data_IF_444609265194
#
_entry.id   IF_444609265194
#
_cell.length_a   1.000
_cell.length_b   1.000
_cell.length_c   1.000
_cell.angle_alpha   90.00
_cell.angle_beta   90.00
_cell.angle_gamma   90.00
#
_symmetry.space_group_name_H-M   'P 1'
#
loop_
_entity.id
_entity.type
_entity.pdbx_description
1 polymer ?
#
# COMPACT_ATOMS: atom_id res chain seq x y z
N UNK A 1 16.87 0.59 1.04
CA UNK A 1 15.62 1.76 0.94
C UNK A 1 15.84 2.13 -0.84
N UNK A 2 14.88 1.88 -1.73
CA UNK A 2 15.04 2.43 -2.62
C UNK A 2 13.94 2.19 -3.62
N UNK A 3 13.70 2.67 -4.59
CA UNK A 3 11.98 2.47 -5.20
C UNK A 3 11.99 1.73 -5.99
N UNK A 4 13.04 0.66 -6.42
CA UNK A 4 13.21 -0.29 -7.47
C UNK A 4 14.17 -1.64 -6.92
N UNK A 5 14.39 -1.87 -5.31
CA UNK A 5 14.62 -3.24 -5.00
C UNK A 5 16.35 -3.65 -5.46
N UNK A 6 17.25 -2.71 -6.59
CA UNK A 6 18.02 -2.94 -7.21
C UNK A 6 18.92 -3.24 -6.61
N UNK A 7 19.33 -2.49 -5.25
CA UNK A 7 20.49 -2.40 -4.29
C UNK A 7 19.91 -3.37 -3.14
N UNK A 8 19.13 -4.70 -3.55
CA UNK A 8 19.11 -5.16 -2.48
C UNK A 8 20.76 -5.92 -2.10
N UNK A 9 20.83 -6.18 -0.44
CA UNK A 9 22.33 -7.16 -0.55
C UNK A 9 22.64 -9.04 -0.95
N UNK A 10 21.53 -9.41 -0.94
CA UNK A 10 21.68 -10.44 -1.73
C UNK A 10 20.85 -10.82 -3.06
N UNK A 11 20.47 -10.23 -3.87
CA UNK A 11 20.06 -10.50 -5.08
C UNK A 11 18.88 -9.27 -5.43
N UNK A 12 19.00 -8.99 -6.86
CA UNK A 12 17.99 -7.78 -6.84
C UNK A 12 16.62 -8.57 -7.11
N UNK A 13 15.50 -8.34 -6.46
CA UNK A 13 14.07 -8.79 -6.76
C UNK A 13 13.90 -8.40 -8.22
N UNK A 14 13.18 -9.37 -8.94
CA UNK A 14 12.62 -8.96 -10.42
C UNK A 14 11.19 -9.09 -9.84
N UNK A 15 10.31 -8.60 -11.51
CA UNK A 15 8.81 -8.32 -11.47
C UNK A 15 8.22 -9.63 -11.76
N UNK A 16 7.38 -10.30 -10.99
CA UNK A 16 7.05 -11.46 -11.16
C UNK A 16 6.16 -11.46 -12.36
N UNK A 17 6.27 -10.86 -12.98
CA UNK A 17 4.97 -10.39 -14.62
C UNK A 17 6.00 -10.34 -15.43
N UNK A 18 7.25 -9.79 -15.07
CA UNK A 18 8.36 -10.02 -16.63
C UNK A 18 9.20 -9.37 -15.44
N UNK A 19 10.31 -10.48 -15.71
CA UNK A 19 11.66 -10.53 -14.88
C UNK A 19 12.37 -9.51 -15.30
N UNK A 20 12.57 -8.70 -16.39
CA UNK A 20 13.61 -7.11 -16.77
C UNK A 20 12.93 -6.14 -16.25
N UNK A 21 11.24 -6.43 -15.66
CA UNK A 21 11.26 -5.56 -14.77
C UNK A 21 11.83 -4.95 -13.08
N UNK A 22 11.47 -4.27 -12.89
CA UNK A 22 11.71 -3.63 -11.30
C UNK A 22 10.07 -3.81 -10.81
N UNK A 23 10.19 -4.79 -9.42
CA UNK A 23 8.74 -5.11 -8.99
C UNK A 23 8.81 -3.57 -7.64
N UNK A 24 9.35 -2.61 -7.81
CA UNK A 24 9.08 -1.21 -7.61
C UNK A 24 9.61 -1.26 -5.79
N UNK A 25 9.61 -0.66 -5.13
CA UNK A 25 9.98 -1.00 -3.53
C UNK A 25 9.66 0.37 -2.70
N UNK A 26 9.98 0.50 -1.53
CA UNK A 26 11.22 -0.14 -0.66
C UNK A 26 10.45 -1.80 -0.56
N UNK A 27 9.14 -1.72 -0.56
CA UNK A 27 8.74 -3.42 -0.24
C UNK A 27 8.71 -4.56 -1.25
N UNK A 28 9.99 -3.95 -2.13
CA UNK A 28 9.21 -5.16 -3.64
C UNK A 28 9.80 -6.18 -3.30
N UNK A 29 10.51 -6.76 -2.46
CA UNK A 29 10.28 -8.19 -2.10
C UNK A 29 9.19 -8.90 -1.76
N UNK A 30 8.42 -7.87 -0.44
CA UNK A 30 7.11 -8.06 -0.51
C UNK A 30 5.67 -8.56 -1.24
N UNK A 31 5.76 -7.44 -1.93
CA UNK A 31 5.12 -6.82 -3.41
C UNK A 31 5.38 -8.82 -4.25
N UNK A 32 6.31 -8.83 -4.30
CA UNK A 32 6.77 -10.05 -5.22
C UNK A 32 6.59 -11.33 -5.12
N UNK A 33 6.57 -11.43 -3.79
CA UNK A 33 5.65 -13.12 -2.98
C UNK A 33 4.52 -12.92 -3.13
N UNK A 34 3.92 -11.75 -2.66
CA UNK A 34 2.41 -12.21 -2.84
C UNK A 34 2.10 -12.19 -4.31
N UNK A 35 3.08 -11.47 -5.49
CA UNK A 35 2.08 -11.50 -6.99
C UNK A 35 3.03 -13.12 -7.15
N UNK A 36 3.89 -13.47 -7.17
CA UNK A 36 4.72 -14.86 -7.23
C UNK A 36 3.58 -16.05 -6.66
N UNK A 37 2.68 -15.76 -5.30
CA UNK A 37 1.56 -16.60 -4.98
C UNK A 37 2.49 -17.49 -4.13
N UNK A 38 3.88 -16.82 -3.69
CA UNK A 38 4.69 -17.84 -2.67
C UNK A 38 4.26 -17.48 -1.23
N UNK A 39 3.70 -16.28 -1.10
CA UNK A 39 2.80 -16.47 0.17
C UNK A 39 1.58 -15.55 0.21
N UNK A 40 0.32 -16.08 1.01
CA UNK A 40 -0.84 -15.31 0.56
C UNK A 40 -0.93 -13.44 1.11
N UNK A 41 0.08 -13.61 1.89
CA UNK A 41 0.05 -12.15 2.80
C UNK A 41 1.21 -11.81 2.95
N UNK A 42 2.16 -10.12 2.94
CA UNK A 42 3.16 -9.69 3.18
C UNK A 42 2.89 -8.35 3.93
N UNK A 43 3.88 -8.06 4.88
CA UNK A 43 4.17 -7.07 5.55
C UNK A 43 5.17 -6.40 4.96
N UNK A 44 5.28 -4.93 4.97
CA UNK A 44 6.10 -3.81 4.57
C UNK A 44 6.03 -2.45 5.20
N UNK A 45 7.07 -1.92 4.53
CA UNK A 45 6.84 -0.42 5.54
C UNK A 45 6.43 0.94 4.22
N UNK A 46 5.92 1.96 4.76
CA UNK A 46 5.91 2.92 3.68
C UNK A 46 5.82 4.20 3.92
N UNK A 47 7.07 5.08 3.46
CA UNK A 47 7.43 6.45 3.94
C UNK A 47 6.45 7.40 3.06
N UNK A 48 6.72 7.27 1.66
CA UNK A 48 6.67 8.08 0.55
C UNK A 48 5.72 7.07 -0.59
N UNK A 49 5.55 5.99 -0.19
CA UNK A 49 4.94 5.12 -1.46
C UNK A 49 5.62 3.57 -1.31
N UNK A 50 6.66 3.29 -0.30
CA UNK A 50 6.95 2.13 -0.08
C UNK A 50 6.27 0.30 -0.19
N UNK A 51 4.97 0.88 0.15
CA UNK A 51 4.18 -0.20 0.11
C UNK A 51 3.28 -0.15 -1.33
N UNK A 52 2.39 1.08 -1.49
CA UNK A 52 1.72 1.32 -2.30
C UNK A 52 2.36 1.37 -3.97
N UNK A 53 3.20 1.57 -3.99
CA UNK A 53 4.28 1.60 -5.37
C UNK A 53 4.59 -0.19 -5.77
N UNK A 54 5.00 -0.70 -4.87
CA UNK A 54 5.58 -1.91 -5.58
C UNK A 54 3.97 -3.17 -5.55
N UNK A 55 3.03 -2.19 -4.18
CA UNK A 55 1.73 -3.11 -5.09
C UNK A 55 1.05 -3.03 -6.20
N UNK A 56 0.98 -1.61 -6.69
CA UNK A 56 0.82 -1.18 -8.08
C UNK A 56 1.88 -1.61 -9.15
N UNK A 57 3.08 -2.03 -9.32
CA UNK A 57 4.23 -2.70 -10.36
C UNK A 57 3.82 -3.66 -10.27
N UNK A 58 2.98 -4.99 -9.29
CA UNK A 58 3.13 -6.24 -8.87
C UNK A 58 1.87 -6.89 -8.76
N UNK A 59 0.86 -5.86 -9.22
CA UNK A 59 -0.63 -6.15 -9.47
C UNK A 59 -1.26 -6.70 -8.00
N UNK A 60 -0.75 -6.46 -6.76
CA UNK A 60 -1.44 -6.50 -5.44
C UNK A 60 -2.18 -5.48 -4.77
N UNK A 61 -2.80 -6.10 -4.17
CA UNK A 61 -3.17 -4.63 -2.89
C UNK A 61 -2.61 -4.54 -1.92
N UNK A 62 -1.57 -2.84 -1.88
CA UNK A 62 -0.91 -2.41 -1.04
C UNK A 62 -2.17 -1.41 -0.02
N UNK A 63 -1.71 -1.74 1.06
CA UNK A 63 -2.56 -0.67 1.88
C UNK A 63 -1.66 0.43 2.86
N UNK A 64 -1.38 1.28 3.13
CA UNK A 64 -0.27 2.04 3.72
C UNK A 64 -1.51 2.53 5.09
N UNK A 65 -1.91 1.95 6.05
CA UNK A 65 -2.54 2.82 7.35
C UNK A 65 -2.40 4.13 7.63
N UNK A 66 -3.56 4.79 7.55
CA UNK A 66 -3.14 6.02 9.01
C UNK A 66 -1.79 6.11 9.90
N UNK A 67 -1.28 7.10 9.67
CA UNK A 67 -0.07 7.03 10.74
C UNK A 67 -0.72 6.82 12.17
N UNK A 68 0.65 6.00 12.97
CA UNK A 68 0.33 5.29 14.37
C UNK A 68 -1.26 4.21 14.31
N UNK A 69 -1.65 4.06 13.31
CA UNK A 69 -2.56 2.70 13.27
C UNK A 69 -2.03 1.28 14.15
N UNK A 70 -0.88 1.19 13.02
CA UNK A 70 0.33 -0.11 13.61
C UNK A 70 1.41 0.58 14.30
N UNK A 71 2.06 -0.09 14.98
CA UNK A 71 3.05 0.20 16.26
C UNK A 71 4.31 0.14 14.81
N UNK A 72 5.07 0.67 15.63
CA UNK A 72 6.54 1.10 14.34
C UNK A 72 7.92 0.50 15.35
N UNK A 73 7.36 -0.26 16.56
CA UNK A 73 8.71 -0.73 17.55
C UNK A 73 9.32 -1.64 16.68
N UNK A 74 10.42 -1.53 16.65
CA UNK A 74 11.11 -2.64 15.91
C UNK A 74 11.59 -2.58 14.37
N UNK A 75 10.77 -1.27 13.88
CA UNK A 75 10.90 -0.76 12.55
C UNK A 75 12.04 -0.02 12.81
N UNK A 76 12.84 -0.17 11.67
CA UNK A 76 14.22 0.80 11.12
C UNK A 76 13.99 2.08 10.58
N UNK A 77 13.63 3.03 10.95
CA UNK A 77 13.04 3.83 10.70
C UNK A 77 13.79 4.49 9.97
N UNK A 78 12.98 5.35 8.46
CA UNK A 78 13.89 5.95 7.27
C UNK A 78 13.51 7.51 7.18
N UNK A 79 11.73 7.63 7.51
CA UNK A 79 11.15 8.89 7.84
C UNK A 79 10.43 8.83 9.14
N UNK A 80 10.58 9.02 10.36
CA UNK A 80 9.99 8.70 11.53
C UNK A 80 8.35 9.20 11.51
N UNK A 81 8.06 10.41 11.51
CA UNK A 81 7.22 10.89 11.25
C UNK A 81 6.09 10.70 10.03
N UNK A 82 6.89 9.80 9.10
CA UNK A 82 6.14 9.43 7.98
C UNK A 82 5.89 7.73 7.90
N UNK A 83 6.84 6.93 8.58
CA UNK A 83 7.32 5.48 8.17
C UNK A 83 5.56 5.14 9.11
N UNK A 84 5.07 3.90 8.16
CA UNK A 84 4.38 3.25 8.82
C UNK A 84 4.25 1.64 7.99
N UNK A 85 3.89 0.76 8.97
CA UNK A 85 4.02 -0.83 8.29
C UNK A 85 2.67 -0.99 7.73
N UNK A 86 2.68 -1.26 6.68
CA UNK A 86 1.58 -1.61 5.46
C UNK A 86 1.48 -3.35 5.25
N UNK A 87 0.35 -3.58 4.51
CA UNK A 87 -0.08 -4.95 4.01
C UNK A 87 -0.30 -5.05 2.80
N UNK A 88 0.38 -5.98 2.36
CA UNK A 88 0.42 -6.20 1.10
C UNK A 88 -0.48 -7.73 1.03
N UNK A 89 -1.60 -8.03 0.23
CA UNK A 89 -2.36 -9.45 -0.14
C UNK A 89 -2.75 -9.27 -1.72
N UNK A 90 -3.33 -10.61 -2.37
CA UNK A 90 -4.13 -10.55 -3.29
C UNK A 90 -5.73 -10.01 -3.29
N UNK A 91 -5.99 -9.74 -1.96
CA UNK A 91 -7.27 -9.41 -2.59
C UNK A 91 -7.46 -8.41 -1.12
N UNK A 92 -8.42 -7.30 -1.64
CA UNK A 92 -9.03 -6.13 -0.45
C UNK A 92 -9.68 -6.79 1.22
N UNK A 93 -10.14 -7.96 0.87
CA UNK A 93 -10.63 -8.53 2.32
C UNK A 93 -9.22 -9.52 2.97
N UNK A 94 -8.05 -9.92 2.37
CA UNK A 94 -7.09 -10.56 2.80
C UNK A 94 -6.25 -9.40 3.70
N UNK A 95 -6.00 -7.86 3.38
CA UNK A 95 -5.52 -6.91 4.11
C UNK A 95 -6.02 -6.18 4.85
N UNK A 96 -7.96 -6.21 4.81
CA UNK A 96 -8.59 -6.35 6.00
C UNK A 96 -8.34 -7.19 7.06
N UNK A 97 -8.32 -8.04 7.34
CA UNK A 97 -8.17 -9.56 7.89
C UNK A 97 -6.95 -9.09 8.57
N UNK A 98 -5.80 -9.23 7.59
CA UNK A 98 -4.34 -8.62 7.88
C UNK A 98 -4.17 -7.69 9.45
N UNK A 99 -5.22 -6.36 8.57
CA UNK A 99 -5.36 -5.12 9.47
C UNK A 99 -5.95 -5.33 10.76
N UNK A 100 -6.86 -5.98 10.78
CA UNK A 100 -7.44 -6.50 12.34
C UNK A 100 -6.61 -6.94 13.33
N UNK A 101 -5.53 -7.94 12.82
CA UNK A 101 -4.46 -8.49 13.47
C UNK A 101 -3.16 -7.59 13.84
N UNK A 102 -2.97 -6.92 13.24
CA UNK A 102 -1.45 -5.85 13.27
C UNK A 102 -1.92 -4.81 13.30
N UNK A 103 -3.57 -3.93 13.43
CA UNK A 103 -3.28 -2.44 13.77
C UNK A 103 -3.65 -2.69 15.74
N UNK A 104 -3.54 -1.27 16.14
CA UNK A 104 -3.72 -1.52 17.45
C UNK A 104 -2.30 -0.81 18.37
N UNK A 105 -2.81 -0.33 19.49
CA UNK A 105 -1.66 0.08 19.98
C UNK A 105 -0.85 -0.60 21.05
N UNK A 106 0.30 -0.71 21.60
CA UNK A 106 0.94 -1.00 22.34
C UNK A 106 2.01 -0.38 23.22
N UNK A 107 2.77 -0.47 23.72
CA UNK A 107 3.51 0.73 24.89
C UNK A 107 4.86 0.97 24.36
N UNK A 108 5.34 0.23 23.77
CA UNK A 108 6.96 0.68 23.46
C UNK A 108 6.64 1.15 21.94
N UNK A 109 5.87 2.12 21.33
CA UNK A 109 5.41 3.14 20.35
C UNK A 109 4.82 4.48 21.01
N UNK A 110 5.29 5.37 21.20
CA UNK A 110 4.68 6.49 21.83
C UNK A 110 3.44 7.04 20.83
N UNK A 111 3.59 7.01 19.51
CA UNK A 111 3.15 7.56 18.38
C UNK A 111 2.15 6.62 18.08
N UNK A 112 1.90 5.72 18.67
CA UNK A 112 0.88 4.58 18.37
C UNK A 112 -0.55 5.10 18.87
N UNK A 113 -1.59 5.32 18.13
CA UNK A 113 -3.06 5.33 18.44
C UNK A 113 -3.71 4.41 19.10
N UNK A 114 -4.58 5.23 20.62
CA UNK A 114 -4.93 4.13 21.44
C UNK A 114 -6.74 3.99 20.87
N UNK A 115 -6.81 4.59 19.78
CA UNK A 115 -8.20 4.25 19.19
C UNK A 115 -8.57 2.96 19.18
N UNK A 116 -9.98 2.28 19.78
CA UNK A 116 -10.35 1.14 19.33
C UNK A 116 -10.08 0.74 18.16
N UNK A 117 -9.60 -0.45 17.66
CA UNK A 117 -9.72 -0.85 16.22
C UNK A 117 -10.90 -1.83 15.69
N UNK A 118 -11.22 -1.14 14.80
CA UNK A 118 -12.78 -1.47 14.19
C UNK A 118 -12.43 -3.07 13.28
N UNK A 119 -13.26 -3.82 13.28
CA UNK A 119 -13.25 -4.73 12.14
C UNK A 119 -13.00 -4.41 10.84
N UNK A 120 -12.18 -4.06 10.27
CA UNK A 120 -12.43 -3.46 8.80
C UNK A 120 -12.49 -4.92 7.73
N UNK A 121 -13.23 -5.95 7.68
CA UNK A 121 -14.11 -6.75 7.47
C UNK A 121 -15.38 -5.88 7.35
N UNK A 122 -15.88 -5.92 8.39
CA UNK A 122 -17.44 -5.22 8.41
C UNK A 122 -17.75 -4.34 7.15
N UNK A 123 -16.84 -3.43 6.84
CA UNK A 123 -16.77 -2.21 5.94
C UNK A 123 -16.63 -2.54 4.42
N UNK A 124 -16.17 -3.89 3.89
CA UNK A 124 -16.03 -4.53 2.40
C UNK A 124 -17.17 -3.86 1.79
N UNK A 125 -18.24 -4.44 1.94
CA UNK A 125 -19.17 -4.64 1.27
C UNK A 125 -20.27 -3.23 1.66
N UNK A 126 -19.94 -2.09 2.09
CA UNK A 126 -21.04 -1.25 2.34
C UNK A 126 -21.23 -0.01 0.99
N UNK A 127 -22.15 0.49 1.10
CA UNK A 127 -22.15 1.56 0.17
C UNK A 127 -21.29 2.88 0.20
N UNK A 128 -20.38 3.03 -0.65
CA UNK A 128 -19.89 4.68 -0.51
C UNK A 128 -20.35 5.80 -0.92
N UNK A 129 -21.48 5.60 -1.38
CA UNK A 129 -22.19 6.40 -2.39
C UNK A 129 -22.16 7.56 -1.31
N UNK A 130 -21.61 8.86 -1.61
CA UNK A 130 -21.36 10.04 -0.79
C UNK A 130 -20.15 10.62 -0.05
N UNK A 131 -19.33 9.51 -0.37
CA UNK A 131 -17.96 9.48 0.20
C UNK A 131 -16.88 10.81 -1.12
N UNK A 132 -16.38 11.81 -0.48
CA UNK A 132 -15.35 12.70 -1.66
C UNK A 132 -14.60 12.13 -1.78
N UNK A 133 -14.02 12.00 -3.38
CA UNK A 133 -12.64 11.60 -4.09
C UNK A 133 -12.11 12.48 -4.36
N UNK A 134 -10.83 13.33 -3.83
CA UNK A 134 -10.16 14.50 -4.01
C UNK A 134 -9.08 13.90 -5.18
N UNK A 135 -8.99 14.62 -6.25
CA UNK A 135 -8.25 13.96 -7.61
C UNK A 135 -6.62 15.63 -7.39
N UNK A 136 -5.90 15.40 -6.03
CA UNK A 136 -4.37 16.19 -6.38
C UNK A 136 -4.20 16.47 -7.99
N UNK A 137 -4.36 17.57 -8.49
CA UNK A 137 -3.69 17.92 -9.40
C UNK A 137 -2.79 18.25 -9.42
N UNK A 138 -1.70 18.36 -8.63
CA UNK A 138 -0.10 17.83 -8.86
C UNK A 138 0.52 16.63 -8.74
N UNK A 139 -0.55 15.40 -8.67
CA UNK A 139 -0.70 14.06 -9.05
C UNK A 139 -0.54 13.98 -10.85
N UNK A 140 -1.02 15.08 -11.67
CA UNK A 140 -1.31 14.92 -13.06
C UNK A 140 -0.09 16.30 -14.29
N UNK A 141 0.94 15.76 -13.08
CA UNK A 141 1.60 16.74 -14.00
C UNK A 141 1.57 16.60 -15.76
N UNK A 142 2.68 17.47 -16.28
CA UNK A 142 3.03 17.60 -17.66
C UNK A 142 4.56 16.33 -17.85
N UNK A 143 3.81 15.21 -18.55
CA UNK A 143 4.96 13.96 -19.38
C UNK A 143 3.94 12.55 -18.32
N UNK A 144 2.87 12.65 -17.25
CA UNK A 144 2.61 11.54 -16.84
C UNK A 144 2.17 10.60 -18.30
N UNK A 145 2.01 9.07 -17.88
CA UNK A 145 2.09 8.60 -19.13
C UNK A 145 0.29 8.61 -19.64
N UNK A 146 -0.12 8.44 -20.82
CA UNK A 146 -1.64 8.58 -20.92
C UNK A 146 -2.15 7.50 -20.75
N UNK A 147 -1.75 6.22 -20.46
CA UNK A 147 -2.17 4.84 -20.22
C UNK A 147 -2.90 4.64 -18.41
N UNK A 148 -1.89 5.48 -17.67
CA UNK A 148 -2.02 5.60 -16.29
C UNK A 148 -2.91 6.85 -15.98
N UNK A 149 -3.02 7.63 -16.93
CA UNK A 149 -4.03 8.65 -16.59
C UNK A 149 -4.99 7.64 -17.22
N UNK A 150 -5.60 7.03 -18.42
CA UNK A 150 -6.55 7.15 -18.40
C UNK A 150 -7.28 5.84 -17.74
N UNK A 151 -6.37 4.68 -16.89
CA UNK A 151 -6.65 4.27 -15.63
C UNK A 151 -7.30 5.00 -14.54
N UNK A 152 -6.47 5.84 -14.32
CA UNK A 152 -7.12 6.37 -12.94
C UNK A 152 -8.91 6.86 -13.31
N UNK A 153 -8.76 7.87 -14.52
CA UNK A 153 -9.73 7.75 -15.02
C UNK A 153 -11.25 7.33 -14.97
N UNK A 154 -11.03 5.74 -15.80
CA UNK A 154 -11.93 4.91 -15.62
C UNK A 154 -12.15 4.29 -14.08
N UNK A 155 -11.31 4.45 -13.42
CA UNK A 155 -11.33 4.22 -11.89
C UNK A 155 -12.40 5.41 -11.25
N UNK A 156 -12.16 6.75 -11.48
CA UNK A 156 -12.90 7.68 -10.98
C UNK A 156 -14.23 7.20 -11.39
N UNK A 157 -14.42 6.85 -12.61
CA UNK A 157 -15.86 6.59 -13.50
C UNK A 157 -16.64 5.52 -12.77
N UNK A 158 -15.84 4.89 -12.60
CA UNK A 158 -16.57 3.32 -11.55
C UNK A 158 -16.99 3.46 -10.80
N UNK A 159 -16.60 4.50 -9.74
CA UNK A 159 -17.25 5.18 -8.56
C UNK A 159 -18.19 5.93 -8.73
N UNK A 160 -19.25 5.95 -10.02
CA UNK A 160 -20.46 6.87 -9.60
C UNK A 160 -19.67 7.87 -9.69
N UNK A 161 -18.92 9.04 -9.73
CA UNK A 161 -18.33 10.09 -9.51
C UNK A 161 -19.04 11.21 -10.34
N UNK A 162 -19.87 11.77 -9.78
CA UNK A 162 -20.19 13.23 -10.42
C UNK A 162 -19.62 14.49 -10.00
N UNK A 163 -18.82 14.55 -11.10
CA UNK A 163 -17.90 15.97 -11.10
C UNK A 163 -18.52 16.99 -10.37
N UNK A 164 -18.44 17.85 -9.46
CA UNK A 164 -18.78 19.20 -8.99
C UNK A 164 -17.55 19.92 -9.05
#
# INVERSE_FOLDING_TARGET
MGSTTKTSFHHMTSNPWDLNRVPGGSSGGAAASVAAQEVPISLGSDTGGSVRQPASFCGVVGLKPTYGRVSRYGLMAFASSLDQIGTLAKTVEDVAICMNIIAGADDYDATVSKKEVPDYTEFLNKDIKGLKVGLPKEYFIEGLNPEIKNVIDNSVEALNWEQK
#
